data_IF_536093185831
#
_entry.id   IF_536093185831
#
_cell.length_a   1.000
_cell.length_b   1.000
_cell.length_c   1.000
_cell.angle_alpha   90.00
_cell.angle_beta   90.00
_cell.angle_gamma   90.00
#
_symmetry.space_group_name_H-M   'P 1'
#
loop_
_entity.id
_entity.type
_entity.pdbx_description
1 polymer ?
#
# COMPACT_ATOMS: atom_id res chain seq x y z
N UNK A 1 43.73 -24.05 -68.55
CA UNK A 1 44.26 -24.77 -67.90
C UNK A 1 43.86 -23.58 -66.93
N UNK A 2 42.87 -23.97 -65.61
CA UNK A 2 42.22 -22.67 -65.16
C UNK A 2 43.13 -23.00 -63.90
N UNK A 3 43.18 -21.90 -63.22
CA UNK A 3 43.55 -21.14 -61.85
C UNK A 3 43.50 -20.14 -61.36
N UNK A 4 42.66 -19.78 -60.86
CA UNK A 4 42.49 -19.63 -59.39
C UNK A 4 43.78 -18.40 -59.08
N UNK A 5 43.14 -17.64 -57.87
CA UNK A 5 42.18 -16.80 -57.43
C UNK A 5 43.02 -15.92 -56.37
N UNK A 6 42.06 -14.52 -55.99
CA UNK A 6 42.89 -13.72 -55.05
C UNK A 6 41.96 -12.78 -54.36
N UNK A 7 41.25 -13.92 -53.17
CA UNK A 7 39.92 -12.90 -52.54
C UNK A 7 40.88 -12.08 -51.42
N UNK A 8 40.22 -11.05 -51.39
CA UNK A 8 40.53 -9.97 -50.39
C UNK A 8 40.09 -10.54 -49.35
N UNK A 9 41.10 -11.17 -48.33
CA UNK A 9 40.47 -11.38 -47.19
C UNK A 9 40.14 -10.46 -45.87
N UNK A 10 39.03 -9.75 -45.74
CA UNK A 10 38.53 -8.53 -44.78
C UNK A 10 39.03 -8.93 -43.34
N UNK A 11 39.99 -8.89 -43.16
CA UNK A 11 40.47 -8.70 -41.65
C UNK A 11 39.93 -8.33 -40.67
N UNK A 12 38.99 -9.24 -40.17
CA UNK A 12 38.08 -8.23 -39.02
C UNK A 12 39.11 -8.68 -37.67
N UNK A 13 39.40 -7.33 -37.30
CA UNK A 13 40.37 -7.25 -36.49
C UNK A 13 39.26 -7.60 -34.75
N UNK A 14 39.25 -8.74 -34.49
CA UNK A 14 39.10 -8.73 -32.91
C UNK A 14 40.08 -8.62 -32.42
N UNK A 15 39.35 -7.20 -31.38
CA UNK A 15 39.96 -6.22 -30.62
C UNK A 15 39.55 -6.97 -28.94
N UNK A 16 40.79 -7.94 -28.68
CA UNK A 16 40.74 -8.14 -26.98
C UNK A 16 40.04 -7.30 -26.41
N UNK A 17 39.13 -7.04 -25.14
CA UNK A 17 38.98 -5.92 -24.15
C UNK A 17 40.37 -6.18 -23.46
N UNK A 18 40.52 -4.90 -23.40
CA UNK A 18 41.71 -4.64 -22.30
C UNK A 18 41.14 -5.04 -20.50
N UNK A 19 42.55 -5.62 -19.67
CA UNK A 19 42.44 -5.66 -18.54
C UNK A 19 41.35 -3.89 -17.79
N UNK A 20 42.09 -2.59 -18.48
CA UNK A 20 41.52 -1.61 -18.04
C UNK A 20 40.32 -1.36 -18.20
N UNK A 21 39.41 -1.54 -19.64
CA UNK A 21 38.45 -1.56 -19.54
C UNK A 21 37.39 -2.03 -18.72
N UNK A 22 37.66 -3.81 -18.52
CA UNK A 22 36.58 -4.42 -17.44
C UNK A 22 36.91 -3.28 -15.95
N UNK A 23 38.37 -3.38 -15.46
CA UNK A 23 38.45 -2.13 -14.47
C UNK A 23 37.46 -1.01 -14.70
N UNK A 24 37.94 -0.10 -15.17
CA UNK A 24 36.91 0.63 -15.24
C UNK A 24 35.15 0.73 -15.84
N UNK A 25 34.89 -0.54 -16.12
CA UNK A 25 33.17 -0.88 -16.59
C UNK A 25 33.10 -1.27 -15.17
N UNK A 26 33.61 -2.04 -13.96
CA UNK A 26 33.32 -2.47 -12.58
C UNK A 26 33.03 -1.08 -12.02
N UNK A 27 34.34 0.20 -12.09
CA UNK A 27 33.98 1.28 -11.12
C UNK A 27 33.18 1.91 -11.46
N UNK A 28 33.03 2.05 -12.81
CA UNK A 28 31.58 2.96 -13.31
C UNK A 28 30.22 2.46 -13.22
N UNK A 29 30.25 0.62 -13.03
CA UNK A 29 28.76 0.09 -13.12
C UNK A 29 28.74 0.32 -11.28
N UNK A 30 29.82 0.05 -10.63
CA UNK A 30 29.65 -0.03 -8.76
C UNK A 30 29.08 1.76 -8.47
N UNK A 31 30.10 2.64 -9.27
CA UNK A 31 29.75 3.97 -8.94
C UNK A 31 28.29 4.58 -9.00
N UNK A 32 27.43 4.01 -10.50
CA UNK A 32 26.07 4.40 -10.71
C UNK A 32 25.16 3.50 -10.06
N UNK A 33 25.54 2.10 -9.50
CA UNK A 33 24.75 1.59 -8.30
C UNK A 33 24.65 2.37 -7.23
N UNK A 34 26.01 2.77 -7.02
CA UNK A 34 25.89 3.38 -5.12
C UNK A 34 25.34 4.96 -5.80
N UNK A 35 25.24 5.26 -6.59
CA UNK A 35 24.36 6.61 -6.43
C UNK A 35 23.09 6.54 -6.93
N UNK A 36 22.50 5.39 -7.41
CA UNK A 36 21.16 4.95 -7.60
C UNK A 36 20.38 5.20 -6.40
N UNK A 37 21.07 4.22 -5.40
CA UNK A 37 20.65 3.99 -4.04
C UNK A 37 20.23 5.00 -3.01
N UNK A 38 21.36 6.39 -3.03
CA UNK A 38 21.06 7.52 -2.47
C UNK A 38 19.71 8.39 -3.40
N UNK A 39 19.70 8.12 -4.16
CA UNK A 39 18.80 9.04 -5.10
C UNK A 39 17.49 8.24 -4.71
N UNK A 40 16.98 7.12 -4.76
CA UNK A 40 15.98 6.27 -4.57
C UNK A 40 15.15 6.82 -2.94
N UNK A 41 16.41 6.52 -1.79
CA UNK A 41 15.80 6.20 -0.58
C UNK A 41 15.25 7.75 -0.20
N UNK A 42 15.41 8.98 -0.83
CA UNK A 42 14.74 10.48 -0.61
C UNK A 42 13.83 10.70 -1.34
N UNK A 43 13.49 9.86 -2.60
CA UNK A 43 11.98 9.86 -3.40
C UNK A 43 10.83 9.11 -2.51
N UNK A 44 11.61 7.76 -2.14
CA UNK A 44 10.76 6.64 -0.98
C UNK A 44 9.96 7.10 -0.03
N UNK A 45 10.94 8.24 0.83
CA UNK A 45 10.26 9.11 2.10
C UNK A 45 9.86 9.90 1.68
N UNK A 46 9.84 10.54 0.70
CA UNK A 46 8.91 12.30 0.09
C UNK A 46 7.73 11.04 -0.32
N UNK A 47 7.48 10.27 -0.83
CA UNK A 47 6.50 9.49 -1.14
C UNK A 47 5.74 8.74 -0.10
N UNK A 48 6.54 8.44 0.60
CA UNK A 48 5.95 7.50 2.04
C UNK A 48 4.91 8.96 2.84
N UNK A 49 6.09 10.09 3.28
CA UNK A 49 5.56 11.05 3.65
C UNK A 49 4.19 11.77 2.82
N UNK A 50 4.03 11.87 1.93
CA UNK A 50 3.10 11.99 1.32
C UNK A 50 1.95 11.51 1.13
N UNK A 51 1.94 9.99 0.87
CA UNK A 51 0.85 8.98 0.79
C UNK A 51 0.31 8.77 2.74
N UNK A 52 0.65 8.97 3.67
CA UNK A 52 0.67 8.83 4.92
C UNK A 52 -0.11 10.13 5.68
N UNK A 53 0.38 11.01 4.81
CA UNK A 53 -0.29 12.21 5.35
C UNK A 53 -1.45 12.15 5.05
N UNK A 54 -1.56 12.08 3.44
CA UNK A 54 -2.91 11.86 2.82
C UNK A 54 -3.66 10.95 3.36
N UNK A 55 -3.76 9.61 3.87
CA UNK A 55 -4.55 8.94 4.31
C UNK A 55 -5.38 9.48 5.63
N UNK A 56 -4.17 10.21 7.07
CA UNK A 56 -4.15 10.77 7.72
C UNK A 56 -4.85 11.62 7.72
N UNK A 57 -4.88 12.77 6.58
CA UNK A 57 -6.03 14.28 6.55
C UNK A 57 -7.43 13.75 5.54
N UNK A 58 -7.26 12.15 5.19
CA UNK A 58 -8.60 11.93 4.59
C UNK A 58 -9.71 11.14 5.28
N UNK A 59 -8.72 10.49 6.55
CA UNK A 59 -9.87 10.12 7.85
C UNK A 59 -10.02 10.97 8.86
N UNK A 60 -9.20 12.13 9.16
CA UNK A 60 -9.87 13.40 9.71
C UNK A 60 -11.31 14.10 8.78
N UNK A 61 -10.88 13.92 7.22
CA UNK A 61 -11.82 14.33 6.83
C UNK A 61 -13.56 13.86 6.79
N UNK A 62 -12.92 12.56 7.10
CA UNK A 62 -14.59 11.37 6.89
C UNK A 62 -14.68 11.87 8.61
N UNK A 63 -14.27 12.04 9.20
CA UNK A 63 -14.52 12.10 10.34
C UNK A 63 -15.16 13.70 11.02
N UNK A 64 -14.78 14.54 10.40
CA UNK A 64 -15.47 15.69 10.12
C UNK A 64 -16.77 15.79 9.60
N UNK A 65 -16.92 15.40 8.19
CA UNK A 65 -18.08 15.02 7.37
C UNK A 65 -18.91 14.66 7.77
N UNK A 66 -18.59 13.00 8.82
CA UNK A 66 -19.79 12.50 9.96
C UNK A 66 -20.04 13.39 10.75
N UNK A 67 -19.44 13.59 11.97
CA UNK A 67 -20.29 14.31 12.47
C UNK A 67 -20.93 16.03 11.87
N UNK A 68 -20.30 16.41 10.80
CA UNK A 68 -21.43 17.60 10.38
C UNK A 68 -22.58 18.04 9.56
N UNK A 69 -22.60 16.46 8.94
CA UNK A 69 -23.33 16.02 8.14
C UNK A 69 -24.51 15.41 8.84
N UNK A 70 -24.03 14.14 9.58
CA UNK A 70 -24.95 13.01 10.53
C UNK A 70 -24.74 11.79 9.58
N UNK A 71 -23.70 11.62 8.58
CA UNK A 71 -23.72 10.22 7.89
C UNK A 71 -22.17 10.01 8.42
N UNK A 72 -22.77 8.20 8.49
CA UNK A 72 -21.67 7.37 8.51
C UNK A 72 -20.80 7.20 7.16
N UNK A 73 -19.50 7.07 7.55
CA UNK A 73 -18.34 6.75 6.55
C UNK A 73 -17.44 6.04 6.97
N UNK A 74 -17.43 5.16 5.91
CA UNK A 74 -16.75 3.19 6.03
C UNK A 74 -15.55 3.41 5.61
N UNK A 75 -14.22 2.95 5.33
CA UNK A 75 -12.87 2.93 5.07
C UNK A 75 -12.42 1.11 4.61
N UNK A 76 -12.55 1.05 3.45
CA UNK A 76 -11.68 -0.27 3.06
C UNK A 76 -10.55 0.36 2.72
N UNK A 77 -9.51 -0.59 3.39
CA UNK A 77 -8.16 -1.01 3.03
C UNK A 77 -7.67 -2.41 2.74
N UNK A 78 -6.96 -2.27 1.42
CA UNK A 78 -6.54 -3.55 0.83
C UNK A 78 -4.87 -2.90 0.53
N UNK A 79 -4.23 -4.13 0.31
CA UNK A 79 -2.69 -4.15 -0.15
C UNK A 79 -2.23 -2.83 -1.24
N UNK A 80 -3.17 -2.44 -2.17
CA UNK A 80 -2.32 -2.01 -3.12
C UNK A 80 -4.05 -0.47 -3.36
N UNK A 81 -4.34 -0.50 -1.88
CA UNK A 81 -5.60 0.44 -2.60
C UNK A 81 -6.52 0.94 -1.28
N UNK A 82 -7.14 2.10 -1.55
CA UNK A 82 -8.12 1.96 -0.53
C UNK A 82 -9.47 2.76 -0.73
N UNK A 83 -10.59 2.73 -0.33
CA UNK A 83 -12.17 3.14 -0.76
C UNK A 83 -12.71 3.58 0.21
N UNK A 84 -13.88 4.17 -0.36
CA UNK A 84 -14.73 5.21 1.04
C UNK A 84 -15.59 4.77 0.78
N UNK A 85 -16.72 4.70 1.83
CA UNK A 85 -18.25 3.65 1.68
C UNK A 85 -18.82 4.53 2.54
N UNK A 86 -20.44 5.15 1.87
CA UNK A 86 -21.44 5.76 2.96
C UNK A 86 -22.51 4.81 3.36
N UNK A 87 -22.75 4.76 4.75
CA UNK A 87 -23.45 3.78 4.96
C UNK A 87 -25.25 4.31 4.63
N UNK A 88 -26.37 3.62 3.68
CA UNK A 88 -27.55 3.44 3.48
C UNK A 88 -28.43 3.13 4.28
N UNK A 89 -28.45 3.78 5.03
CA UNK A 89 -29.40 4.02 6.17
C UNK A 89 -31.09 3.17 5.58
N UNK A 90 -31.26 3.43 4.50
CA UNK A 90 -32.66 3.07 4.41
C UNK A 90 -32.97 1.27 3.23
N UNK A 91 -31.96 1.09 3.33
CA UNK A 91 -31.34 0.01 2.23
C UNK A 91 -30.25 -0.76 3.37
N UNK A 92 -29.63 -0.75 4.64
CA UNK A 92 -28.82 -1.13 5.52
C UNK A 92 -27.83 -2.14 4.53
N UNK A 93 -27.03 -0.93 3.84
CA UNK A 93 -26.19 -1.34 3.40
C UNK A 93 -24.83 -0.04 2.95
N UNK A 94 -23.62 -0.35 2.84
CA UNK A 94 -22.77 0.29 2.09
C UNK A 94 -22.70 0.57 1.05
N UNK A 95 -22.38 1.95 0.84
CA UNK A 95 -21.90 2.07 -1.31
C UNK A 95 -21.14 2.82 -1.39
N UNK A 96 -20.51 2.41 -1.82
CA UNK A 96 -18.76 3.18 -2.60
C UNK A 96 -19.04 4.57 -2.97
N UNK A 97 -18.20 5.79 -2.61
CA UNK A 97 -18.69 6.99 -2.88
C UNK A 97 -17.33 6.96 -3.81
N UNK A 98 -18.55 7.17 -5.11
CA UNK A 98 -17.79 7.83 -6.51
C UNK A 98 -17.51 8.63 -6.75
N UNK A 99 -18.64 9.99 -6.64
CA UNK A 99 -18.53 11.45 -6.71
C UNK A 99 -18.65 12.30 -5.88
N UNK A 100 -17.56 12.07 -5.07
CA UNK A 100 -17.02 13.27 -4.16
C UNK A 100 -15.40 13.64 -4.67
N UNK A 101 -15.03 14.84 -4.62
CA UNK A 101 -13.70 15.16 -5.03
C UNK A 101 -12.42 14.69 -3.63
N UNK A 102 -12.90 14.23 -2.61
CA UNK A 102 -11.72 13.65 -1.21
C UNK A 102 -11.80 12.09 -1.39
N UNK A 103 -13.11 11.57 -1.30
CA UNK A 103 -13.26 9.97 -0.59
C UNK A 103 -13.52 9.04 -2.43
N UNK A 104 -13.01 9.71 -3.23
CA UNK A 104 -12.68 8.56 -4.15
C UNK A 104 -11.58 7.28 -3.81
N UNK A 105 -11.31 6.56 -4.57
CA UNK A 105 -11.05 5.38 -4.51
C UNK A 105 -9.21 5.62 -5.12
N UNK A 106 -8.37 5.52 -3.75
CA UNK A 106 -6.82 6.05 -3.87
C UNK A 106 -5.89 4.57 -4.00
N UNK A 107 -4.86 4.85 -4.82
CA UNK A 107 -3.88 3.44 -4.85
C UNK A 107 -2.80 3.77 -4.10
N UNK A 108 -2.45 2.72 -2.99
CA UNK A 108 -1.08 2.93 -2.52
C UNK A 108 -0.29 2.29 -3.03
N UNK A 109 1.14 3.15 -3.70
CA UNK A 109 2.35 2.59 -4.47
C UNK A 109 2.83 1.67 -3.95
N UNK A 110 3.61 0.48 -4.68
CA UNK A 110 3.80 -0.53 -5.26
C UNK A 110 5.03 -0.45 -3.94
N UNK A 111 5.79 0.42 -3.97
CA UNK A 111 7.02 0.96 -3.22
C UNK A 111 6.58 1.20 -1.83
N UNK A 112 5.60 0.70 -1.06
CA UNK A 112 5.21 0.97 0.15
C UNK A 112 4.25 -0.38 0.37
N UNK A 113 4.03 -0.91 1.64
CA UNK A 113 3.27 -1.78 2.33
C UNK A 113 2.38 -0.92 3.28
N UNK A 114 1.18 -1.69 3.30
CA UNK A 114 0.17 -1.52 4.35
C UNK A 114 -0.25 -2.42 5.17
N UNK A 115 -0.30 -2.54 6.44
CA UNK A 115 -0.95 -3.36 7.20
C UNK A 115 -1.82 -2.41 8.28
N UNK A 116 -2.65 -3.17 8.54
CA UNK A 116 -3.90 -2.97 9.01
C UNK A 116 -4.47 -4.21 10.36
N UNK A 117 -4.86 -3.32 11.49
CA UNK A 117 -5.68 -3.59 12.41
C UNK A 117 -6.38 -3.45 13.22
N UNK A 118 -7.90 -4.31 12.94
CA UNK A 118 -8.77 -3.87 13.61
C UNK A 118 -9.52 -3.99 15.04
N UNK A 119 -10.17 -3.65 15.31
CA UNK A 119 -10.20 -4.25 17.52
C UNK A 119 -9.32 -5.60 17.53
N UNK A 120 -8.28 -5.35 17.24
CA UNK A 120 -7.59 -6.63 17.39
C UNK A 120 -7.06 -7.40 16.56
N UNK A 121 -7.29 -7.56 15.66
CA UNK A 121 -7.52 -7.96 14.64
C UNK A 121 -6.42 -7.46 13.03
N UNK A 122 -5.48 -8.88 12.97
CA UNK A 122 -4.70 -7.86 12.05
C UNK A 122 -5.05 -9.02 10.92
N UNK A 123 -4.70 -7.75 9.60
CA UNK A 123 -4.79 -7.73 8.48
C UNK A 123 -4.13 -8.00 7.62
N UNK A 124 -4.07 -8.33 6.54
CA UNK A 124 -3.25 -8.58 5.61
C UNK A 124 -1.69 -9.39 6.30
N UNK A 125 -1.76 -10.42 7.41
CA UNK A 125 -0.99 -11.01 7.91
C UNK A 125 -0.32 -11.83 6.40
N UNK A 126 0.91 -11.39 5.90
CA UNK A 126 0.89 -12.79 5.16
C UNK A 126 1.36 -13.79 5.66
N UNK A 127 0.77 -14.56 6.11
CA UNK A 127 0.35 -16.55 6.82
C UNK A 127 -0.04 -17.00 5.16
N UNK A 128 0.73 -17.68 4.59
CA UNK A 128 0.49 -18.28 3.16
C UNK A 128 -0.51 -19.56 4.02
N UNK A 129 -1.22 -19.56 4.41
CA UNK A 129 -2.13 -20.41 5.42
C UNK A 129 -3.48 -19.98 5.60
N UNK A 130 -4.12 -18.81 4.98
CA UNK A 130 -5.48 -18.47 5.04
C UNK A 130 -6.39 -19.19 4.26
N UNK A 131 -6.52 -20.30 4.35
CA UNK A 131 -7.41 -20.88 4.21
C UNK A 131 -8.87 -19.77 4.35
N UNK A 132 -9.16 -19.55 2.69
CA UNK A 132 -10.83 -18.44 2.90
C UNK A 132 -11.84 -19.38 3.78
N UNK A 133 -11.83 -18.52 5.10
CA UNK A 133 -12.89 -18.69 6.12
C UNK A 133 -14.28 -18.25 5.89
N UNK A 134 -14.42 -17.51 4.92
CA UNK A 134 -15.58 -17.37 3.84
C UNK A 134 -15.64 -18.74 3.29
N UNK A 135 -16.34 -19.69 3.50
CA UNK A 135 -17.24 -20.50 2.84
C UNK A 135 -18.06 -19.84 1.75
N UNK A 136 -17.55 -19.58 0.46
CA UNK A 136 -18.23 -19.24 -0.26
C UNK A 136 -19.18 -20.68 -0.46
N UNK A 137 -20.65 -19.81 -0.16
CA UNK A 137 -21.84 -20.64 -0.60
C UNK A 137 -22.24 -20.26 -2.34
N UNK A 138 -21.15 -21.19 -2.38
CA UNK A 138 -21.75 -21.31 -4.18
C UNK A 138 -22.87 -21.92 -4.58
N UNK A 139 -23.99 -21.01 -4.57
CA UNK A 139 -25.08 -21.12 -4.97
C UNK A 139 -25.14 -22.01 -6.17
N UNK A 140 -24.96 -23.26 -7.01
CA UNK A 140 -23.99 -23.70 -8.41
C UNK A 140 -25.96 -23.36 -9.09
N UNK A 141 -26.72 -22.44 -9.15
CA UNK A 141 -27.96 -22.16 -9.98
C UNK A 141 -28.24 -20.72 -9.83
N UNK A 142 -27.95 -19.69 -10.41
CA UNK A 142 -28.31 -18.91 -10.60
C UNK A 142 -27.70 -17.61 -12.22
N UNK A 143 -28.36 -18.29 -13.25
CA UNK A 143 -28.13 -17.66 -14.39
C UNK A 143 -28.96 -16.01 -14.12
N UNK A 144 -27.36 -15.18 -13.54
CA UNK A 144 -27.86 -13.98 -13.75
C UNK A 144 -26.92 -12.93 -13.53
N UNK A 145 -26.44 -12.11 -13.75
CA UNK A 145 -25.43 -11.25 -14.06
C UNK A 145 -25.29 -10.04 -12.51
N UNK A 146 -25.19 -11.08 -11.48
CA UNK A 146 -25.27 -10.58 -10.15
C UNK A 146 -23.19 -9.88 -9.79
N UNK A 147 -24.02 -8.23 -9.36
CA UNK A 147 -23.32 -7.65 -9.04
C UNK A 147 -22.41 -8.32 -7.80
N UNK A 148 -21.21 -8.62 -7.94
CA UNK A 148 -20.55 -8.91 -6.81
C UNK A 148 -20.57 -8.65 -5.78
N UNK A 149 -20.66 -8.96 -4.46
CA UNK A 149 -21.10 -8.22 -3.14
C UNK A 149 -20.17 -7.43 -2.38
N UNK A 150 -20.70 -5.95 -2.59
CA UNK A 150 -19.67 -4.97 -2.01
C UNK A 150 -18.83 -5.53 -0.60
N UNK A 151 -18.09 -5.69 -0.75
CA UNK A 151 -17.38 -6.27 0.62
C UNK A 151 -17.32 -5.02 1.52
N UNK A 152 -17.97 -5.23 3.11
CA UNK A 152 -17.79 -4.30 4.10
C UNK A 152 -16.83 -3.40 4.21
N UNK A 153 -17.24 -1.59 4.24
CA UNK A 153 -15.18 -1.31 4.66
C UNK A 153 -14.99 -1.94 6.30
N UNK A 154 -13.77 -2.09 6.53
CA UNK A 154 -13.04 -2.36 7.91
C UNK A 154 -13.25 -1.23 9.02
N UNK A 155 -13.29 -0.56 8.56
CA UNK A 155 -13.21 1.26 9.49
C UNK A 155 -14.23 1.65 9.12
N UNK A 156 -15.18 2.19 10.30
CA UNK A 156 -16.23 2.76 10.17
C UNK A 156 -16.53 3.87 11.03
N UNK A 157 -16.68 5.00 10.72
CA UNK A 157 -16.92 6.41 11.76
C UNK A 157 -18.19 6.92 11.46
N UNK A 158 -18.82 6.62 12.69
CA UNK A 158 -20.37 6.89 12.76
C UNK A 158 -20.63 8.57 13.20
N UNK A 159 -22.05 8.87 13.04
CA UNK A 159 -22.27 10.30 13.01
C UNK A 159 -22.23 10.47 14.47
N UNK A 160 -22.00 9.86 15.44
CA UNK A 160 -21.95 10.13 17.24
C UNK A 160 -20.54 10.56 16.99
N UNK A 161 -19.85 9.91 15.97
CA UNK A 161 -18.40 10.85 16.56
C UNK A 161 -17.53 9.15 17.05
N UNK A 162 -18.36 8.04 17.45
CA UNK A 162 -17.46 7.20 17.44
C UNK A 162 -17.02 6.32 16.30
N UNK A 163 -16.03 5.50 16.55
CA UNK A 163 -15.47 4.70 15.56
C UNK A 163 -14.96 3.23 16.17
N UNK A 164 -14.65 2.37 15.04
CA UNK A 164 -13.90 1.26 15.99
C UNK A 164 -12.62 1.63 15.96
N UNK A 165 -12.06 0.41 16.81
CA UNK A 165 -10.21 0.79 17.04
C UNK A 165 -9.69 0.55 15.66
N UNK A 166 -8.79 0.97 15.52
CA UNK A 166 -7.52 1.06 14.43
C UNK A 166 -6.52 1.35 14.57
N UNK A 167 -5.73 0.78 13.79
CA UNK A 167 -4.01 0.83 13.56
C UNK A 167 -3.63 1.07 12.02
N UNK A 168 -3.10 1.99 11.40
CA UNK A 168 -3.03 2.04 9.74
C UNK A 168 -1.44 2.07 10.16
N UNK A 169 -1.15 0.94 9.68
CA UNK A 169 1.08 1.66 9.40
C UNK A 169 1.08 1.11 8.10
N UNK A 170 2.04 2.25 7.46
CA UNK A 170 2.08 2.21 6.03
C UNK A 170 3.63 2.82 6.14
N UNK A 171 4.46 2.27 5.14
CA UNK A 171 5.79 2.04 5.32
C UNK A 171 6.58 1.24 4.07
N UNK A 172 7.74 0.77 4.46
CA UNK A 172 8.58 0.02 3.78
C UNK A 172 9.15 -1.82 4.84
N UNK A 173 9.39 -2.46 4.70
CA UNK A 173 10.27 -3.24 5.23
C UNK A 173 11.63 -4.13 4.84
N UNK A 174 11.76 -3.54 3.93
CA UNK A 174 13.05 -4.13 3.28
C UNK A 174 14.36 -3.55 3.36
N UNK A 175 14.79 -2.19 3.57
CA UNK A 175 15.86 -1.38 3.81
C UNK A 175 15.89 -0.41 4.43
N UNK A 176 16.46 -0.42 6.06
CA UNK A 176 16.24 0.87 6.61
C UNK A 176 14.61 1.28 7.11
N UNK A 177 13.88 0.02 7.31
CA UNK A 177 12.52 0.69 7.46
C UNK A 177 11.73 1.55 8.18
N UNK A 178 10.99 2.51 7.45
CA UNK A 178 10.08 3.35 7.93
C UNK A 178 8.46 3.16 7.46
N UNK A 179 7.88 3.62 8.37
CA UNK A 179 6.57 3.56 8.54
C UNK A 179 6.17 4.80 9.14
N UNK A 180 4.80 5.15 8.96
CA UNK A 180 3.95 5.93 9.90
C UNK A 180 2.78 5.24 10.35
N UNK A 181 2.41 5.70 11.33
CA UNK A 181 1.03 5.09 12.63
C UNK A 181 0.42 5.96 12.76
N UNK A 182 -0.86 5.54 11.96
CA UNK A 182 -2.29 5.95 11.94
C UNK A 182 -3.13 5.84 13.35
N UNK A 183 -3.20 5.83 14.28
CA UNK A 183 -4.34 5.45 15.21
C UNK A 183 -5.63 6.22 15.43
N UNK A 184 -6.56 5.52 14.97
CA UNK A 184 -7.69 5.61 15.65
C UNK A 184 -8.32 4.83 16.99
N UNK A 185 -9.05 5.42 17.40
CA UNK A 185 -9.54 5.02 18.95
C UNK A 185 -11.07 4.99 18.67
N UNK A 186 -11.70 4.25 19.47
CA UNK A 186 -13.03 4.77 19.86
C UNK A 186 -13.86 5.80 20.76
N UNK A 187 -13.19 6.56 21.24
CA UNK A 187 -13.05 7.94 21.53
C UNK A 187 -13.39 8.75 20.40
N UNK A 188 -12.58 8.65 19.75
CA UNK A 188 -12.64 9.25 18.15
C UNK A 188 -11.54 9.86 18.27
N UNK A 189 -10.57 9.58 18.83
CA UNK A 189 -9.46 10.29 18.80
C UNK A 189 -8.46 9.60 17.50
N UNK A 190 -7.99 10.56 16.31
CA UNK A 190 -7.21 9.54 15.78
C UNK A 190 -5.68 10.25 15.72
N UNK A 191 -4.54 9.76 15.95
CA UNK A 191 -3.22 10.25 16.01
C UNK A 191 -2.44 10.05 14.84
N UNK A 192 -1.44 10.45 14.37
CA UNK A 192 -0.45 10.25 13.15
C UNK A 192 1.00 10.72 14.09
N UNK A 193 1.55 9.32 13.92
CA UNK A 193 2.89 9.30 14.32
C UNK A 193 4.09 8.60 13.27
N UNK A 194 5.03 9.31 12.96
CA UNK A 194 6.21 9.04 12.67
C UNK A 194 6.97 10.28 11.59
N UNK A 195 7.99 9.65 10.89
CA UNK A 195 8.63 8.15 10.42
C UNK A 195 9.12 7.35 10.99
N UNK A 196 8.48 6.28 12.43
CA UNK A 196 9.29 5.53 12.94
C UNK A 196 10.10 4.80 12.06
N UNK A 197 11.11 3.88 12.84
CA UNK A 197 12.12 3.10 12.42
C UNK A 197 11.89 1.98 13.33
N UNK A 198 12.03 0.62 13.08
CA UNK A 198 11.22 -1.01 13.31
C UNK A 198 10.79 -2.00 12.22
N UNK A 199 10.40 -2.52 12.95
CA UNK A 199 9.64 -4.06 12.25
C UNK A 199 8.05 -3.45 12.45
N UNK A 200 7.53 -3.50 11.19
CA UNK A 200 5.95 -2.81 10.96
C UNK A 200 5.10 -4.00 11.63
N UNK A 201 5.74 -5.32 12.14
CA UNK A 201 4.97 -5.94 12.62
C UNK A 201 4.84 -6.45 13.80
N UNK A 202 5.76 -6.15 14.77
CA UNK A 202 6.54 -6.08 15.72
C UNK A 202 5.61 -5.06 16.72
N UNK A 203 5.53 -3.91 16.08
CA UNK A 203 4.74 -2.12 16.55
C UNK A 203 3.34 -2.15 16.35
N UNK A 204 2.90 -2.81 15.33
CA UNK A 204 1.41 -2.55 15.41
C UNK A 204 0.78 -3.65 16.23
N UNK A 205 1.37 -5.13 16.45
CA UNK A 205 0.71 -6.06 17.25
C UNK A 205 1.08 -5.88 18.63
N UNK A 206 2.58 -5.33 19.25
CA UNK A 206 2.87 -5.23 20.68
C UNK A 206 1.97 -4.32 21.15
N UNK A 207 1.87 -2.96 20.53
CA UNK A 207 0.47 -2.06 20.74
C UNK A 207 -0.68 -2.61 21.60
N UNK A 208 -0.54 -3.08 22.62
CA UNK A 208 -2.31 -3.51 23.15
C UNK A 208 -2.84 -1.86 23.35
N UNK A 209 -4.63 -2.19 22.99
CA UNK A 209 -4.91 -1.25 23.00
C UNK A 209 -4.83 -0.58 24.94
N UNK A 210 -3.84 0.32 24.96
CA UNK A 210 -4.29 0.64 26.29
C UNK A 210 -5.27 1.86 26.56
N UNK A 211 -6.14 1.00 26.97
CA UNK A 211 -7.25 1.74 27.74
C UNK A 211 -6.63 2.55 28.77
N UNK A 212 -6.86 3.57 28.56
CA UNK A 212 -6.81 5.36 29.41
C UNK A 212 -8.02 5.81 29.85
#
# INVERSE_FOLDING_TARGET
MFLSRQFNDFNTSSKGFSLLEILIGLVVGATIIALSTLAFGDKRQEELDKQALRLYALLKQAQDETLLRGIDIGIRIEEEKYRFYLYDIDNDKWLPIEDDQFFTEKEIPETLEVKLVVDGNTLFAEDEDDVDIFEKDVNIFEDEEEEEPVEPPQIYILSSGEMNDFKVALGWTDEDPRYYLITGTMLGDITFDGPLSGNLRDEVDEGEFLNL
#
